data_IF_124004818244
#
_entry.id   IF_124004818244
#
_cell.length_a   1.000
_cell.length_b   1.000
_cell.length_c   1.000
_cell.angle_alpha   90.00
_cell.angle_beta   90.00
_cell.angle_gamma   90.00
#
_symmetry.space_group_name_H-M   'P 1'
#
loop_
_entity.id
_entity.type
_entity.pdbx_description
1 polymer ?
#
# COMPACT_ATOMS: atom_id res chain seq x y z
N UNK A 1 -3.60 6.23 31.28
CA UNK A 1 -2.89 6.57 30.01
C UNK A 1 -2.32 4.72 28.97
N UNK A 2 -2.29 4.93 28.01
CA UNK A 2 -2.20 3.82 26.86
C UNK A 2 -0.55 3.21 27.29
N UNK A 3 -0.68 1.69 27.49
CA UNK A 3 0.55 0.90 27.68
C UNK A 3 1.10 0.89 26.74
N UNK A 4 0.80 1.14 25.16
CA UNK A 4 1.84 0.71 24.26
C UNK A 4 1.11 1.95 22.89
N UNK A 5 1.44 0.94 21.90
CA UNK A 5 1.29 1.78 20.59
C UNK A 5 0.67 0.56 19.54
N UNK A 6 0.00 0.79 18.45
CA UNK A 6 -0.01 0.17 17.31
C UNK A 6 0.20 0.76 16.27
N UNK A 7 0.91 0.73 15.12
CA UNK A 7 1.16 1.80 14.07
C UNK A 7 0.58 0.58 12.56
N UNK A 8 -0.52 1.00 12.30
CA UNK A 8 -0.90 0.08 11.17
C UNK A 8 -0.47 1.06 10.32
N UNK A 9 0.46 0.44 9.42
CA UNK A 9 1.39 1.06 7.85
C UNK A 9 0.57 0.12 6.82
N UNK A 10 -0.03 1.31 5.80
CA UNK A 10 -0.42 0.72 4.95
C UNK A 10 0.34 1.32 3.50
N UNK A 11 0.81 0.37 2.90
CA UNK A 11 1.86 0.54 1.22
C UNK A 11 0.55 0.81 0.33
N UNK A 12 0.31 1.60 -0.17
CA UNK A 12 -0.52 2.07 -1.46
C UNK A 12 0.69 1.83 -2.52
N UNK A 13 0.98 1.58 -3.43
CA UNK A 13 2.05 1.38 -4.33
C UNK A 13 1.76 0.98 -5.63
N UNK A 14 1.55 1.50 -6.84
CA UNK A 14 1.27 0.94 -8.39
C UNK A 14 2.75 1.46 -9.08
N UNK A 15 2.99 0.41 -9.96
CA UNK A 15 4.33 1.14 -10.71
C UNK A 15 3.64 2.19 -11.74
N UNK A 16 4.05 3.31 -12.31
CA UNK A 16 3.86 4.16 -13.36
C UNK A 16 3.62 3.43 -14.32
N UNK A 17 1.80 3.41 -14.98
CA UNK A 17 1.03 2.67 -16.18
C UNK A 17 1.02 3.70 -16.65
N UNK A 18 0.68 4.45 -17.79
CA UNK A 18 -0.06 5.50 -18.75
C UNK A 18 0.43 5.43 -20.32
N UNK A 19 -0.99 4.91 -20.79
CA UNK A 19 -0.88 5.05 -22.17
C UNK A 19 -1.57 5.53 -23.04
N UNK A 20 -1.40 6.39 -23.19
CA UNK A 20 -2.64 7.55 -24.11
C UNK A 20 -2.27 6.88 -25.73
N UNK A 21 -1.32 6.20 -25.94
CA UNK A 21 -0.90 6.05 -27.54
C UNK A 21 -2.36 4.72 -28.05
N UNK A 22 -3.03 4.22 -26.89
CA UNK A 22 -3.73 3.25 -26.94
C UNK A 22 -5.70 3.75 -26.64
N UNK A 23 -6.49 3.23 -27.05
CA UNK A 23 -7.91 3.75 -26.07
C UNK A 23 -8.04 3.00 -25.23
N UNK A 24 -7.58 1.76 -25.09
CA UNK A 24 -7.44 1.17 -23.65
C UNK A 24 -6.34 0.23 -23.51
N UNK A 25 -5.68 -0.34 -22.28
CA UNK A 25 -4.24 -0.76 -22.28
C UNK A 25 -4.72 -1.78 -20.99
N UNK A 26 -4.57 -2.98 -20.47
CA UNK A 26 -4.87 -3.84 -20.24
C UNK A 26 -4.23 -3.80 -18.28
N UNK A 27 -2.74 -2.98 -18.38
CA UNK A 27 -2.09 -2.74 -17.00
C UNK A 27 -2.85 -1.84 -16.34
N UNK A 28 -3.27 -0.72 -16.85
CA UNK A 28 -3.97 0.91 -16.45
C UNK A 28 -5.39 -0.20 -15.59
N UNK A 29 -5.56 -1.34 -16.23
CA UNK A 29 -6.80 -1.87 -15.21
C UNK A 29 -6.37 -2.08 -13.53
N UNK A 30 -5.09 -2.59 -13.09
CA UNK A 30 -4.69 -2.67 -11.83
C UNK A 30 -5.03 -0.81 -10.81
N UNK A 31 -4.39 -0.05 -11.79
CA UNK A 31 -5.10 1.10 -10.96
C UNK A 31 -6.43 1.39 -10.68
N UNK A 32 -7.41 0.87 -11.50
CA UNK A 32 -8.64 0.93 -11.35
C UNK A 32 -9.78 0.11 -10.57
N UNK A 33 -9.00 -0.99 -10.37
CA UNK A 33 -9.30 -2.15 -9.50
C UNK A 33 -8.56 -1.49 -8.24
N UNK A 34 -7.63 -1.33 -8.07
CA UNK A 34 -6.78 -0.14 -6.82
C UNK A 34 -7.72 0.60 -5.94
N UNK A 35 -8.40 1.86 -7.12
CA UNK A 35 -9.12 2.51 -7.05
C UNK A 35 -10.38 1.86 -6.18
N UNK A 36 -11.38 1.44 -7.02
CA UNK A 36 -12.47 0.52 -6.71
C UNK A 36 -12.34 -0.41 -5.55
N UNK A 37 -11.66 -1.46 -5.25
CA UNK A 37 -11.49 -2.50 -4.29
C UNK A 37 -10.54 -2.14 -3.38
N UNK A 38 -9.87 -0.69 -3.16
CA UNK A 38 -9.34 -0.58 -1.96
C UNK A 38 -9.43 0.98 -1.82
N UNK A 39 -8.97 1.90 -2.53
CA UNK A 39 -8.81 3.30 -1.99
C UNK A 39 -9.76 3.75 -2.00
N UNK A 40 -11.17 3.99 -2.64
CA UNK A 40 -12.83 4.46 -2.26
C UNK A 40 -13.02 3.84 -0.92
N UNK A 41 -12.75 2.62 -1.21
CA UNK A 41 -13.25 1.91 0.81
C UNK A 41 -12.44 2.38 1.62
N UNK A 42 -11.15 2.66 1.91
CA UNK A 42 -10.31 2.74 2.66
C UNK A 42 -10.83 4.23 3.06
N UNK A 43 -11.12 4.87 1.85
CA UNK A 43 -11.16 6.47 2.47
C UNK A 43 -12.91 6.32 2.85
N UNK A 44 -13.54 5.55 2.32
CA UNK A 44 -14.68 6.04 3.23
C UNK A 44 -14.83 5.24 4.60
N UNK A 45 -14.25 4.17 4.91
CA UNK A 45 -14.17 3.66 6.18
C UNK A 45 -13.21 4.84 7.00
N UNK A 46 -11.91 5.50 6.80
CA UNK A 46 -11.78 6.81 7.63
C UNK A 46 -12.59 7.74 7.55
N UNK A 47 -13.08 8.33 6.82
CA UNK A 47 -14.26 9.26 6.58
C UNK A 47 -15.39 9.12 7.98
N UNK A 48 -16.16 7.92 7.64
CA UNK A 48 -16.91 7.35 8.71
C UNK A 48 -16.27 7.43 10.20
N UNK A 49 -15.48 7.25 10.21
CA UNK A 49 -14.57 7.11 11.48
C UNK A 49 -14.11 8.73 11.78
N UNK A 50 -13.80 9.38 11.50
CA UNK A 50 -13.96 11.12 11.34
C UNK A 50 -15.16 11.21 11.21
N UNK A 51 -16.52 10.75 10.95
CA UNK A 51 -17.50 11.69 10.88
C UNK A 51 -18.30 10.96 12.49
N UNK A 52 -17.76 9.80 12.64
CA UNK A 52 -18.31 9.01 14.29
C UNK A 52 -17.61 9.41 14.92
N UNK A 53 -16.50 10.41 14.91
CA UNK A 53 -15.72 11.14 15.80
C UNK A 53 -14.52 10.26 16.90
N UNK A 54 -14.59 8.68 16.33
CA UNK A 54 -14.01 7.61 16.30
C UNK A 54 -12.41 8.37 16.51
N UNK A 55 -11.35 8.26 17.42
CA UNK A 55 -9.77 9.08 17.82
C UNK A 55 -8.66 7.74 17.22
N UNK A 56 -8.75 7.52 16.04
CA UNK A 56 -7.43 6.74 15.53
C UNK A 56 -6.21 7.37 14.45
N UNK A 57 -5.23 7.02 14.20
CA UNK A 57 -4.23 6.85 13.58
C UNK A 57 -3.75 6.16 12.40
N UNK A 58 -3.69 6.09 11.69
CA UNK A 58 -3.65 5.23 10.42
C UNK A 58 -1.97 6.05 9.86
N UNK A 59 -0.92 5.54 9.28
CA UNK A 59 0.28 5.71 8.55
C UNK A 59 0.11 5.16 6.99
N UNK A 60 -0.27 5.74 5.95
CA UNK A 60 0.07 5.23 4.49
C UNK A 60 1.26 6.09 3.75
N UNK A 61 1.78 5.06 3.18
CA UNK A 61 1.90 5.95 1.62
C UNK A 61 1.00 6.25 0.92
N UNK A 62 1.24 7.43 0.22
CA UNK A 62 0.85 7.52 -1.27
C UNK A 62 2.28 7.44 -1.87
N UNK A 63 2.50 6.52 -3.19
CA UNK A 63 4.13 6.54 -3.52
C UNK A 63 3.79 7.54 -4.89
N UNK A 64 5.16 8.33 -5.20
CA UNK A 64 5.09 9.34 -6.21
C UNK A 64 4.79 8.64 -7.50
N UNK A 65 4.72 7.48 -8.18
CA UNK A 65 3.85 7.14 -9.51
C UNK A 65 2.53 6.92 -9.13
N UNK A 66 1.54 6.47 -7.88
CA UNK A 66 0.06 6.08 -8.19
C UNK A 66 0.07 7.58 -7.50
N UNK A 67 0.73 8.73 -7.23
CA UNK A 67 -0.34 9.99 -6.89
C UNK A 67 0.60 10.81 -8.27
N UNK A 68 0.87 10.19 -9.36
CA UNK A 68 1.08 10.96 -10.32
C UNK A 68 -0.03 10.69 -11.09
N UNK A 69 -0.59 9.18 -11.09
CA UNK A 69 -1.99 8.27 -11.85
C UNK A 69 -3.04 8.82 -11.33
N UNK A 70 -3.31 8.84 -10.06
CA UNK A 70 -4.13 9.28 -9.27
C UNK A 70 -4.53 10.99 -9.83
N UNK A 71 -3.53 11.71 -10.57
CA UNK A 71 -3.49 12.96 -10.76
C UNK A 71 -3.66 13.30 -12.28
N UNK A 72 -3.40 11.77 -13.28
CA UNK A 72 -3.82 12.21 -14.32
C UNK A 72 -5.52 12.60 -14.57
N UNK A 73 -5.71 13.31 -15.96
CA UNK A 73 -6.92 13.52 -16.17
C UNK A 73 -7.24 12.68 -17.16
N UNK A 74 -6.67 11.73 -17.88
CA UNK A 74 -6.80 10.98 -19.10
C UNK A 74 -6.82 9.48 -18.17
N UNK A 75 -6.44 9.19 -16.89
CA UNK A 75 -6.61 7.91 -16.43
C UNK A 75 -7.65 8.31 -15.55
N UNK A 76 -7.92 9.14 -14.74
CA UNK A 76 -9.04 9.61 -14.03
C UNK A 76 -10.46 9.44 -14.96
N UNK A 77 -10.60 10.22 -16.18
CA UNK A 77 -10.97 10.01 -17.38
C UNK A 77 -11.81 8.30 -17.69
N UNK A 78 -10.59 7.43 -18.18
CA UNK A 78 -10.75 6.18 -18.24
C UNK A 78 -11.50 5.16 -16.87
N UNK A 79 -10.83 5.63 -15.65
CA UNK A 79 -11.91 5.08 -14.89
C UNK A 79 -12.97 5.37 -14.64
N UNK A 80 -13.39 6.58 -14.87
CA UNK A 80 -14.99 6.94 -14.12
C UNK A 80 -16.26 5.81 -15.61
N UNK A 81 -15.58 5.93 -16.67
CA UNK A 81 -15.79 5.29 -17.91
C UNK A 81 -16.07 3.85 -17.40
N UNK A 82 -15.03 2.99 -17.09
CA UNK A 82 -15.40 1.49 -16.55
C UNK A 82 -15.94 1.58 -15.20
N UNK A 83 -16.16 2.70 -14.19
CA UNK A 83 -17.26 2.66 -12.98
C UNK A 83 -18.60 2.45 -13.43
N UNK A 84 -18.77 3.62 -15.11
CA UNK A 84 -19.87 3.40 -15.22
C UNK A 84 -20.21 1.94 -15.82
N UNK A 85 -19.51 1.27 -16.84
CA UNK A 85 -19.64 0.16 -17.37
C UNK A 85 -20.16 -0.89 -16.35
N UNK A 86 -19.40 -0.92 -15.27
CA UNK A 86 -19.61 -1.98 -14.51
C UNK A 86 -20.67 -2.14 -13.56
N UNK A 87 -21.31 -0.60 -13.26
CA UNK A 87 -22.50 -0.25 -12.71
C UNK A 87 -23.54 -0.95 -13.79
N UNK A 88 -23.34 -0.45 -14.46
CA UNK A 88 -24.03 -1.49 -16.00
C UNK A 88 -24.17 -2.73 -16.14
N UNK A 89 -23.10 -3.49 -15.73
CA UNK A 89 -22.53 -4.74 -15.69
C UNK A 89 -24.05 -5.11 -14.36
N UNK A 90 -23.73 -4.51 -13.57
CA UNK A 90 -24.59 -5.27 -12.50
C UNK A 90 -25.62 -4.31 -12.39
N UNK A 91 -26.63 -3.65 -13.42
CA UNK A 91 -28.30 -3.75 -13.69
C UNK A 91 -28.31 -4.98 -14.66
N UNK A 92 -27.43 -5.60 -15.51
CA UNK A 92 -27.62 -6.92 -16.25
C UNK A 92 -27.81 -8.06 -15.58
N UNK A 93 -26.34 -8.02 -14.38
CA UNK A 93 -26.64 -9.02 -13.69
C UNK A 93 -27.57 -9.29 -12.64
N UNK A 94 -28.54 -7.95 -12.46
CA UNK A 94 -29.87 -8.21 -11.24
C UNK A 94 -30.83 -8.63 -12.26
N UNK A 95 -31.07 -8.42 -13.19
CA UNK A 95 -31.92 -8.57 -14.27
C UNK A 95 -31.43 -10.26 -14.68
N UNK A 96 -30.38 -10.47 -14.97
CA UNK A 96 -30.23 -12.16 -15.45
C UNK A 96 -30.54 -12.89 -13.89
N UNK A 97 -30.22 -12.65 -12.93
CA UNK A 97 -30.26 -13.51 -11.51
C UNK A 97 -31.68 -13.36 -11.04
N UNK A 98 -32.14 -12.51 -11.34
CA UNK A 98 -33.86 -12.00 -10.36
C UNK A 98 -34.58 -13.12 -9.70
N UNK A 99 -34.45 -14.67 -10.66
CA UNK A 99 -35.16 -15.57 -10.53
C UNK A 99 -34.45 -16.68 -9.74
N UNK A 100 -33.10 -16.43 -9.22
CA UNK A 100 -32.03 -16.93 -8.56
C UNK A 100 -32.44 -16.77 -7.11
N UNK A 101 -32.35 -17.33 -5.87
CA UNK A 101 -32.73 -16.93 -4.83
C UNK A 101 -30.93 -17.25 -4.32
N UNK A 102 -30.13 -17.69 -5.22
CA UNK A 102 -28.81 -17.43 -4.14
C UNK A 102 -27.76 -16.78 -4.86
N UNK A 103 -27.67 -16.46 -6.22
CA UNK A 103 -27.16 -15.15 -6.53
C UNK A 103 -28.30 -13.90 -6.96
N UNK A 104 -29.35 -13.78 -6.89
CA UNK A 104 -30.13 -12.41 -6.81
C UNK A 104 -29.96 -11.70 -5.97
N UNK A 105 -29.65 -12.13 -4.49
CA UNK A 105 -28.93 -11.01 -3.52
C UNK A 105 -27.29 -10.44 -3.53
N UNK A 106 -26.91 -11.44 -4.26
CA UNK A 106 -25.52 -10.86 -4.61
C UNK A 106 -25.06 -10.15 -5.60
N UNK A 107 -26.16 -10.36 -6.65
CA UNK A 107 -26.22 -9.43 -7.54
C UNK A 107 -26.53 -7.57 -7.33
N UNK A 108 -27.56 -7.89 -6.32
CA UNK A 108 -28.38 -6.52 -5.78
C UNK A 108 -26.79 -6.35 -5.08
N UNK A 109 -26.13 -7.03 -4.29
CA UNK A 109 -25.15 -6.36 -3.53
C UNK A 109 -24.27 -5.82 -4.11
N UNK A 110 -23.55 -6.18 -4.89
CA UNK A 110 -23.01 -5.55 -6.10
C UNK A 110 -22.98 -4.40 -6.22
N UNK A 111 -24.31 -4.09 -7.08
CA UNK A 111 -25.21 -3.12 -7.64
C UNK A 111 -24.69 -1.84 -6.68
N UNK A 112 -25.67 -2.41 -5.43
CA UNK A 112 -25.40 -0.85 -4.49
C UNK A 112 -24.27 -0.74 -3.60
N UNK A 113 -23.47 -1.50 -4.03
CA UNK A 113 -21.69 -1.39 -3.56
C UNK A 113 -21.56 -0.30 -4.56
N UNK A 114 -21.54 -0.69 -6.29
CA UNK A 114 -20.64 -0.09 -7.14
C UNK A 114 -21.15 1.33 -7.17
N UNK A 115 -22.55 1.21 -7.07
CA UNK A 115 -23.39 2.79 -7.62
C UNK A 115 -22.83 3.77 -5.97
N UNK A 116 -22.92 3.16 -4.99
CA UNK A 116 -22.04 3.77 -3.81
C UNK A 116 -20.76 4.31 -4.18
N UNK A 117 -20.02 3.30 -4.62
CA UNK A 117 -18.07 3.64 -4.77
C UNK A 117 -18.25 4.67 -6.06
N UNK A 118 -19.16 5.08 -6.62
CA UNK A 118 -19.62 5.85 -8.32
C UNK A 118 -19.91 7.35 -7.37
N UNK A 119 -21.25 7.02 -6.31
CA UNK A 119 -21.48 8.71 -5.74
C UNK A 119 -20.51 9.15 -4.68
N UNK A 120 -19.52 7.88 -4.29
CA UNK A 120 -18.43 8.40 -3.89
C UNK A 120 -16.93 9.13 -4.74
N UNK A 121 -17.16 8.79 -5.77
CA UNK A 121 -16.00 8.78 -6.64
C UNK A 121 -16.27 10.53 -7.58
N UNK A 122 -17.71 10.67 -7.90
CA UNK A 122 -17.93 11.47 -8.49
C UNK A 122 -18.57 13.21 -7.54
N UNK A 123 -19.59 12.79 -6.53
CA UNK A 123 -20.16 13.60 -5.81
C UNK A 123 -19.22 14.09 -4.47
N UNK A 124 -18.76 13.05 -3.28
CA UNK A 124 -17.88 13.47 -2.45
C UNK A 124 -16.54 13.75 -2.66
N UNK A 125 -16.06 12.83 -3.73
CA UNK A 125 -14.33 13.15 -3.63
C UNK A 125 -13.94 14.51 -5.09
N UNK A 126 -15.06 14.18 -5.99
CA UNK A 126 -15.15 14.93 -6.80
C UNK A 126 -13.90 14.62 -7.91
N UNK A 127 -13.68 13.14 -8.22
CA UNK A 127 -12.28 12.39 -9.15
C UNK A 127 -10.98 13.05 -8.26
N UNK A 128 -10.84 13.58 -7.25
CA UNK A 128 -9.66 13.67 -6.98
C UNK A 128 -9.64 13.15 -5.28
N UNK A 129 -9.20 12.01 -5.62
CA UNK A 129 -9.30 10.84 -4.49
C UNK A 129 -7.45 11.25 -3.44
N UNK A 130 -6.47 11.87 -4.21
CA UNK A 130 -5.36 12.66 -3.13
C UNK A 130 -5.78 13.87 -2.74
N UNK A 131 -6.19 14.77 -3.18
CA UNK A 131 -7.04 15.40 -2.25
C UNK A 131 -8.30 15.06 -0.81
N UNK A 132 -8.31 14.07 -1.16
CA UNK A 132 -9.24 13.77 -0.06
C UNK A 132 -8.45 12.69 0.90
N UNK A 133 -7.48 12.36 0.44
CA UNK A 133 -6.63 11.62 1.74
C UNK A 133 -5.82 12.92 2.22
N UNK A 134 -5.39 13.68 1.17
CA UNK A 134 -4.33 14.90 1.92
C UNK A 134 -5.85 15.58 3.39
N UNK A 135 -7.04 15.50 3.16
CA UNK A 135 -8.14 16.48 3.90
C UNK A 135 -8.19 15.45 5.38
N UNK A 136 -7.87 14.18 5.25
CA UNK A 136 -7.46 13.32 6.32
C UNK A 136 -6.26 13.17 7.16
N UNK A 137 -5.43 13.95 6.47
CA UNK A 137 -3.69 14.30 7.06
C UNK A 137 -3.46 15.25 7.45
N UNK A 138 -4.53 16.26 6.85
CA UNK A 138 -4.83 17.51 7.49
C UNK A 138 -5.62 17.31 9.07
N UNK A 139 -6.78 16.88 8.77
CA UNK A 139 -7.49 16.46 10.03
C UNK A 139 -6.97 15.37 11.26
N UNK A 140 -5.62 15.01 11.09
CA UNK A 140 -4.77 14.38 11.78
C UNK A 140 -5.62 12.77 12.00
N UNK A 141 -6.12 12.32 11.09
CA UNK A 141 -7.03 10.86 11.13
C UNK A 141 -5.61 10.01 10.92
N UNK A 142 -5.43 10.63 9.36
CA UNK A 142 -3.93 9.94 8.64
C UNK A 142 -2.36 10.68 8.91
N UNK A 143 -1.64 9.89 8.71
CA UNK A 143 -0.25 10.33 8.60
C UNK A 143 0.32 9.56 7.00
N UNK A 144 0.00 10.57 5.93
CA UNK A 144 1.01 10.19 4.28
C UNK A 144 2.46 10.23 4.58
N UNK A 145 3.00 9.38 4.47
CA UNK A 145 4.37 9.43 4.22
C UNK A 145 4.79 9.26 2.75
N UNK A 146 6.22 9.74 2.02
CA UNK A 146 6.61 9.55 0.99
C UNK A 146 7.13 7.97 0.75
N UNK A 147 7.96 7.96 -0.74
CA UNK A 147 8.44 6.61 -0.80
C UNK A 147 10.06 7.40 -1.73
N UNK A 148 10.61 6.25 -2.61
CA UNK A 148 11.38 6.69 -3.66
C UNK A 148 10.43 7.16 -4.66
N UNK A 149 11.00 7.84 -5.84
CA UNK A 149 10.62 8.70 -6.39
C UNK A 149 10.14 7.78 -7.60
N UNK A 150 9.97 6.93 -8.04
CA UNK A 150 9.70 5.50 -9.06
C UNK A 150 9.60 3.86 -8.18
N UNK A 151 9.86 3.81 -6.49
CA UNK A 151 10.02 2.79 -5.85
C UNK A 151 11.43 1.91 -6.31
N UNK A 152 11.60 2.36 -6.91
CA UNK A 152 13.44 2.49 -7.06
C UNK A 152 14.31 1.58 -5.87
N UNK A 153 15.12 0.18 -6.40
CA UNK A 153 15.34 -0.26 -4.98
C UNK A 153 16.50 0.02 -4.41
N UNK A 154 16.70 0.97 -3.93
CA UNK A 154 17.88 1.60 -3.45
C UNK A 154 19.19 1.11 -3.15
N UNK A 155 19.38 -0.13 -2.38
CA UNK A 155 20.45 -1.11 -2.15
C UNK A 155 21.68 -1.22 -3.18
N UNK A 156 20.97 -1.38 -4.48
CA UNK A 156 21.55 -1.75 -5.46
C UNK A 156 21.83 -0.74 -6.60
N UNK A 157 21.97 0.72 -6.20
CA UNK A 157 22.10 1.86 -6.63
C UNK A 157 23.82 2.17 -6.75
N UNK A 158 24.27 1.94 -7.20
CA UNK A 158 26.08 2.21 -7.18
C UNK A 158 26.44 3.55 -7.62
N UNK A 159 25.43 4.51 -7.57
CA UNK A 159 25.59 5.74 -7.72
C UNK A 159 25.41 6.88 -6.63
N UNK A 160 25.72 7.10 -5.93
CA UNK A 160 25.06 7.92 -4.73
C UNK A 160 24.23 9.25 -5.06
N UNK A 161 24.21 9.80 -6.28
CA UNK A 161 23.49 10.78 -6.73
C UNK A 161 21.98 10.09 -7.43
N UNK A 162 22.09 8.54 -7.72
CA UNK A 162 20.95 7.83 -8.21
C UNK A 162 19.84 8.02 -6.65
N UNK A 163 20.78 6.93 -5.87
CA UNK A 163 19.81 7.53 -4.61
C UNK A 163 19.43 8.71 -3.84
N UNK A 164 20.15 9.81 -3.97
CA UNK A 164 19.60 11.11 -3.97
C UNK A 164 18.54 11.82 -4.90
N UNK A 165 18.18 11.49 -5.93
CA UNK A 165 17.80 11.73 -7.22
C UNK A 165 16.05 11.23 -6.71
N UNK A 166 16.53 10.06 -6.46
CA UNK A 166 15.14 9.49 -6.02
C UNK A 166 14.15 9.63 -4.60
N UNK A 167 15.24 9.74 -3.48
CA UNK A 167 14.44 10.81 -2.57
C UNK A 167 14.13 12.26 -2.62
N UNK A 168 15.10 13.07 -3.25
CA UNK A 168 14.86 14.66 -3.27
C UNK A 168 13.58 14.74 -4.33
N UNK A 169 14.03 14.15 -5.28
CA UNK A 169 12.23 13.94 -6.24
C UNK A 169 11.15 13.46 -5.44
N UNK A 170 11.41 12.16 -4.84
CA UNK A 170 9.93 12.55 -4.09
C UNK A 170 9.39 13.19 -3.12
N UNK A 171 10.40 13.89 -2.35
CA UNK A 171 10.59 15.02 -1.00
C UNK A 171 9.60 16.03 -2.04
N UNK A 172 10.29 16.62 -3.15
CA UNK A 172 9.70 17.81 -3.93
C UNK A 172 7.83 17.41 -4.32
N UNK A 173 8.23 16.35 -4.95
CA UNK A 173 6.55 15.46 -5.20
C UNK A 173 5.75 16.14 -3.88
N UNK A 174 5.99 15.14 -2.98
CA UNK A 174 5.57 15.07 -2.16
C UNK A 174 4.66 16.63 -1.64
N UNK A 175 6.01 17.54 -1.52
CA UNK A 175 5.10 19.01 -1.44
C UNK A 175 4.66 19.47 -2.36
N UNK A 176 4.48 19.25 -3.56
CA UNK A 176 3.61 19.56 -4.84
C UNK A 176 2.29 18.99 -4.31
N UNK A 177 2.50 18.52 -4.09
CA UNK A 177 1.01 17.58 -4.10
C UNK A 177 0.04 17.70 -2.51
N UNK A 178 1.00 17.61 -1.29
CA UNK A 178 0.28 17.95 0.07
C UNK A 178 0.30 18.98 0.95
N UNK A 179 1.83 19.61 0.14
CA UNK A 179 1.27 21.09 0.74
C UNK A 179 2.89 21.37 2.29
N UNK A 180 3.04 20.40 2.13
CA UNK A 180 4.01 20.40 3.56
C UNK A 180 5.15 19.18 3.12
N UNK A 181 6.40 19.25 3.73
CA UNK A 181 7.30 18.15 4.28
C UNK A 181 6.75 17.04 4.43
N UNK A 182 7.33 15.95 3.48
CA UNK A 182 7.04 14.25 4.19
C UNK A 182 7.82 14.15 5.78
N UNK A 183 7.24 13.82 6.29
CA UNK A 183 7.74 13.22 8.01
C UNK A 183 8.49 12.10 7.80
N UNK A 184 8.20 11.15 6.75
CA UNK A 184 8.76 9.66 7.01
C UNK A 184 8.61 9.30 5.49
N UNK A 185 9.20 8.23 5.67
CA UNK A 185 9.58 7.45 4.21
C UNK A 185 9.20 6.30 4.25
N UNK A 186 8.69 5.47 3.60
CA UNK A 186 9.03 4.16 3.06
C UNK A 186 9.77 3.98 1.98
N UNK A 187 10.88 3.08 2.43
CA UNK A 187 12.06 2.76 1.76
C UNK A 187 11.35 1.87 0.45
N UNK A 188 11.58 1.76 -0.39
CA UNK A 188 11.12 0.75 -1.51
C UNK A 188 11.65 -0.48 -1.04
N UNK A 189 10.31 -1.70 -0.56
CA UNK A 189 10.93 -2.57 -0.19
C UNK A 189 11.77 -2.85 1.08
N UNK A 190 11.38 -1.92 1.80
CA UNK A 190 12.17 -1.81 3.28
C UNK A 190 13.45 -2.01 2.79
N UNK A 191 13.92 -1.72 1.91
CA UNK A 191 15.23 -2.09 0.93
C UNK A 191 16.38 -0.64 1.59
N UNK A 192 16.94 -0.90 2.88
CA UNK A 192 17.99 -0.32 3.29
C UNK A 192 19.23 -1.21 3.06
N UNK A 193 20.22 -0.07 3.47
CA UNK A 193 21.75 -0.13 3.59
C UNK A 193 22.24 0.77 4.12
N UNK A 194 23.25 0.46 5.11
CA UNK A 194 24.54 1.59 5.75
C UNK A 194 24.70 2.88 4.95
N UNK A 195 24.18 4.16 5.61
CA UNK A 195 24.55 5.14 4.52
C UNK A 195 23.48 5.81 3.62
N UNK A 196 22.41 4.83 3.30
CA UNK A 196 21.24 5.73 3.13
C UNK A 196 20.74 6.30 3.68
N UNK A 197 20.71 6.56 4.92
CA UNK A 197 19.77 7.22 6.31
C UNK A 197 20.51 8.78 6.17
N UNK A 198 21.77 8.80 5.98
CA UNK A 198 22.07 10.63 5.50
C UNK A 198 21.71 10.85 4.28
N UNK A 199 20.69 10.55 2.97
CA UNK A 199 20.13 10.87 2.48
C UNK A 199 18.61 11.39 2.59
N UNK A 200 17.94 10.60 3.46
CA UNK A 200 17.23 10.88 4.35
C UNK A 200 17.26 11.65 5.34
N UNK A 201 18.01 12.24 6.02
CA UNK A 201 18.30 13.26 7.21
C UNK A 201 18.23 14.39 6.33
N UNK A 202 19.18 14.48 5.00
CA UNK A 202 19.22 15.82 4.08
C UNK A 202 18.17 16.09 4.01
N UNK A 203 17.09 15.88 3.98
CA UNK A 203 15.66 15.73 3.20
C UNK A 203 14.55 16.37 4.59
N UNK A 204 15.24 15.99 5.83
CA UNK A 204 14.96 15.87 6.99
C UNK A 204 13.56 14.76 7.44
N UNK A 205 13.64 14.14 6.71
CA UNK A 205 12.63 12.94 6.98
C UNK A 205 13.51 12.04 8.35
N UNK A 206 12.11 11.61 9.14
CA UNK A 206 12.52 11.77 10.56
C UNK A 206 12.16 10.19 10.70
N UNK A 207 11.53 9.48 9.88
CA UNK A 207 11.79 7.57 10.30
C UNK A 207 11.36 6.99 9.14
N UNK A 208 11.93 6.42 9.01
CA UNK A 208 11.70 4.64 7.87
C UNK A 208 11.78 3.48 8.32
N UNK A 209 11.11 2.49 7.58
CA UNK A 209 10.98 1.29 8.05
C UNK A 209 11.95 -0.19 7.63
N UNK A 210 11.79 -0.77 8.52
CA UNK A 210 12.86 -1.99 7.75
C UNK A 210 12.24 -2.89 8.39
N UNK A 211 12.73 -4.56 7.74
CA UNK A 211 12.25 -5.64 8.35
C UNK A 211 12.62 -6.28 9.48
N UNK A 212 12.13 -6.95 10.62
CA UNK A 212 12.61 -7.86 11.33
C UNK A 212 13.88 -7.72 11.80
N UNK A 213 14.50 -8.36 10.80
CA UNK A 213 15.86 -9.24 11.10
C UNK A 213 17.10 -8.13 11.11
N UNK A 214 16.79 -6.67 10.53
CA UNK A 214 17.42 -5.36 10.33
C UNK A 214 17.77 -4.98 11.80
N UNK A 215 17.10 -4.95 12.90
CA UNK A 215 17.36 -4.55 13.65
C UNK A 215 17.66 -5.32 14.90
N UNK A 216 17.07 -6.85 14.64
CA UNK A 216 17.64 -8.00 15.23
C UNK A 216 19.39 -8.64 14.84
N UNK A 217 19.59 -7.73 13.67
CA UNK A 217 21.39 -7.97 13.75
C UNK A 217 22.23 -5.81 13.57
N UNK A 218 20.82 -5.31 14.26
CA UNK A 218 22.01 -3.82 13.92
C UNK A 218 23.03 -4.32 15.38
N UNK A 219 23.91 -2.66 14.74
CA UNK A 219 25.10 -2.61 15.83
C UNK A 219 25.07 -1.41 16.81
N UNK A 220 25.13 -1.49 17.99
CA UNK A 220 24.91 -2.26 19.02
C UNK A 220 23.12 -2.63 18.83
N UNK A 221 23.04 -4.36 18.94
CA UNK A 221 21.95 -4.78 19.06
C UNK A 221 20.79 -3.49 20.08
N UNK A 222 19.28 -3.80 19.64
CA UNK A 222 18.59 -3.18 19.87
C UNK A 222 18.15 -3.91 21.24
N UNK A 223 18.09 -2.90 22.48
CA UNK A 223 17.66 -3.82 23.69
C UNK A 223 16.18 -3.89 23.50
N UNK A 224 15.33 -3.66 23.23
CA UNK A 224 14.19 -3.31 23.07
C UNK A 224 13.42 -4.32 21.65
N UNK A 225 14.05 -5.06 21.06
CA UNK A 225 14.25 -5.84 19.47
C UNK A 225 13.73 -4.48 18.91
N UNK A 226 12.64 -5.64 18.12
CA UNK A 226 11.31 -4.38 17.00
C UNK A 226 10.16 -3.38 17.44
N UNK A 227 10.37 -3.47 18.97
CA UNK A 227 9.22 -3.06 19.70
C UNK A 227 9.76 -1.42 20.32
N UNK A 228 10.93 -0.97 19.56
CA UNK A 228 11.35 0.29 19.85
C UNK A 228 11.80 1.06 18.84
N UNK A 229 11.88 2.12 18.06
CA UNK A 229 12.20 2.51 17.32
C UNK A 229 14.04 2.64 18.02
N UNK A 230 14.95 2.40 16.62
CA UNK A 230 16.51 3.13 17.02
C UNK A 230 16.93 4.53 16.05
N UNK A 231 17.97 5.05 16.83
CA UNK A 231 18.12 6.49 15.84
C UNK A 231 19.34 5.53 15.27
N UNK A 232 19.74 5.76 13.89
CA UNK A 232 20.88 5.74 12.91
C UNK A 232 21.67 6.77 13.01
N UNK A 233 23.07 6.40 12.77
CA UNK A 233 24.26 7.43 12.85
C UNK A 233 23.74 8.72 12.80
N UNK A 234 22.67 9.13 11.72
CA UNK A 234 22.45 10.19 10.79
C UNK A 234 21.52 10.58 11.48
N UNK A 235 20.69 10.10 12.68
CA UNK A 235 19.87 10.67 13.46
C UNK A 235 18.20 10.43 12.73
N UNK A 236 17.78 9.48 11.74
CA UNK A 236 16.68 8.85 11.32
C UNK A 236 16.72 7.50 12.22
N UNK A 237 15.34 8.25 12.58
CA UNK A 237 14.18 6.82 13.47
C UNK A 237 14.10 5.31 12.51
N UNK A 238 14.57 4.33 12.64
CA UNK A 238 14.38 3.02 12.16
C UNK A 238 13.53 2.26 12.55
N UNK A 239 12.32 2.13 12.34
CA UNK A 239 11.47 0.90 13.08
C UNK A 239 11.12 -0.08 12.12
N UNK A 240 11.35 -0.99 13.09
CA UNK A 240 10.81 -2.71 12.04
C UNK A 240 9.34 -3.12 12.24
N UNK A 241 9.13 -3.78 11.15
CA UNK A 241 8.45 -4.80 11.32
C UNK A 241 7.90 -5.96 12.37
N UNK A 242 6.78 -6.11 13.62
CA UNK A 242 6.53 -7.02 13.88
C UNK A 242 6.15 -8.55 13.21
N UNK A 243 6.89 -9.45 13.54
CA UNK A 243 6.91 -10.39 12.90
C UNK A 243 5.22 -11.49 13.37
N UNK A 244 4.75 -11.30 14.31
CA UNK A 244 3.47 -12.06 14.69
C UNK A 244 2.51 -10.89 13.75
N UNK A 245 2.47 -9.93 13.90
CA UNK A 245 1.18 -9.01 13.27
C UNK A 245 1.27 -9.55 11.73
N UNK A 246 2.61 -9.89 11.28
CA UNK A 246 2.57 -10.16 10.11
C UNK A 246 1.90 -11.35 9.66
N UNK A 247 2.93 -12.20 10.70
CA UNK A 247 2.06 -13.88 10.42
C UNK A 247 0.33 -14.07 10.28
N UNK A 248 -0.15 -13.31 11.23
CA UNK A 248 -1.55 -13.37 11.47
C UNK A 248 -2.72 -12.76 9.94
N UNK A 249 -1.68 -11.82 9.36
CA UNK A 249 -2.55 -11.27 8.24
C UNK A 249 -2.28 -12.00 6.89
N UNK A 250 -0.22 -11.82 6.36
CA UNK A 250 0.04 -12.57 5.39
C UNK A 250 0.19 -13.92 5.30
N UNK A 251 0.09 -14.53 6.24
CA UNK A 251 0.25 -16.43 5.81
C UNK A 251 -1.20 -16.59 5.41
N UNK A 252 -0.91 -17.20 4.04
CA UNK A 252 -2.03 -18.34 2.89
C UNK A 252 -2.20 -19.35 3.93
N UNK A 253 -1.62 -19.70 4.54
CA UNK A 253 -2.39 -21.02 5.68
C UNK A 253 -3.04 -20.48 6.79
N UNK A 254 -2.70 -19.39 7.42
CA UNK A 254 -3.24 -19.38 8.97
C UNK A 254 -4.07 -17.69 9.06
N UNK A 255 -3.29 -16.82 8.02
CA UNK A 255 -3.71 -15.53 7.95
C UNK A 255 -5.32 -15.58 7.79
N UNK A 256 -5.88 -14.48 8.40
CA UNK A 256 -7.07 -14.61 8.36
C UNK A 256 -7.72 -13.98 6.72
N UNK A 257 -7.23 -13.41 5.91
CA UNK A 257 -7.31 -13.39 4.04
C UNK A 257 -7.71 -14.88 3.63
N UNK A 258 -7.62 -15.92 3.95
CA UNK A 258 -8.14 -17.24 3.47
C UNK A 258 -9.26 -17.68 4.60
N UNK A 259 -9.85 -16.98 5.06
CA UNK A 259 -11.11 -17.69 5.81
C UNK A 259 -11.87 -18.21 4.68
N UNK A 260 -12.32 -19.33 4.67
CA UNK A 260 -13.44 -20.04 3.90
C UNK A 260 -14.82 -19.30 3.92
N UNK A 261 -15.42 -18.29 4.43
CA UNK A 261 -16.17 -17.57 4.50
C UNK A 261 -16.06 -16.43 3.46
N UNK A 262 -14.78 -15.97 3.24
CA UNK A 262 -14.40 -14.68 2.80
C UNK A 262 -14.59 -14.60 1.18
N UNK A 263 -14.39 -13.49 0.25
CA UNK A 263 -14.71 -13.94 -1.31
C UNK A 263 -13.58 -14.33 -1.91
N UNK A 264 -13.86 -15.61 -2.87
CA UNK A 264 -12.90 -15.73 -4.16
C UNK A 264 -12.54 -15.03 -4.63
N UNK A 265 -10.83 -14.73 -4.29
CA UNK A 265 -10.56 -13.67 -5.41
C UNK A 265 -10.33 -14.37 -7.08
N UNK A 266 -10.10 -15.16 -7.20
CA UNK A 266 -9.88 -16.39 -8.43
C UNK A 266 -10.91 -16.63 -9.48
N UNK A 267 -12.50 -16.45 -8.76
CA UNK A 267 -13.60 -16.99 -9.29
C UNK A 267 -14.46 -15.90 -9.73
N UNK A 268 -14.26 -14.77 -11.13
CA UNK A 268 -14.95 -13.66 -11.46
C UNK A 268 -16.05 -14.15 -12.49
N UNK A 269 -17.06 -13.54 -12.89
CA UNK A 269 -17.99 -14.03 -13.77
C UNK A 269 -17.86 -13.25 -15.53
N UNK A 270 -16.14 -12.60 -15.27
CA UNK A 270 -15.52 -12.50 -16.88
C UNK A 270 -15.15 -13.87 -17.06
N UNK A 271 -14.79 -15.17 -16.23
CA UNK A 271 -14.55 -16.25 -16.59
C UNK A 271 -15.73 -17.71 -16.58
N UNK A 272 -16.68 -17.03 -15.93
CA UNK A 272 -17.61 -18.13 -16.03
C UNK A 272 -19.10 -17.65 -16.50
N UNK A 273 -19.31 -16.57 -16.92
CA UNK A 273 -20.38 -16.52 -17.81
C UNK A 273 -19.82 -16.62 -19.21
N UNK A 274 -21.28 -16.27 -20.08
CA UNK A 274 -21.51 -16.93 -21.62
C UNK A 274 -20.94 -15.80 -22.14
N UNK A 275 -19.71 -15.53 -23.31
CA UNK A 275 -19.01 -14.98 -24.13
C UNK A 275 -19.41 -13.95 -24.38
N UNK A 276 -20.79 -14.11 -25.04
CA UNK A 276 -20.96 -13.37 -26.00
C UNK A 276 -21.90 -12.35 -24.82
N UNK A 277 -22.18 -12.83 -23.75
CA UNK A 277 -23.00 -11.87 -22.42
C UNK A 277 -21.58 -10.82 -22.54
N UNK A 278 -20.59 -11.38 -21.49
CA UNK A 278 -20.05 -10.74 -21.53
C UNK A 278 -19.05 -9.88 -21.89
N UNK A 279 -18.43 -10.15 -23.37
CA UNK A 279 -17.67 -9.68 -24.31
C UNK A 279 -17.50 -8.05 -24.45
N UNK A 280 -18.73 -7.06 -23.99
CA UNK A 280 -18.66 -5.66 -24.11
C UNK A 280 -17.55 -5.59 -22.56
N UNK A 281 -17.55 -6.10 -21.46
CA UNK A 281 -16.94 -5.94 -20.14
C UNK A 281 -15.37 -6.50 -20.01
N UNK A 282 -14.79 -7.43 -21.14
CA UNK A 282 -13.63 -8.12 -20.82
C UNK A 282 -12.74 -6.99 -21.89
N UNK A 283 -11.65 -8.09 -22.22
CA UNK A 283 -10.84 -7.19 -22.89
C UNK A 283 -11.09 -6.37 -24.42
N UNK A 284 -10.37 -5.68 -25.32
CA UNK A 284 -10.80 -5.28 -26.62
C UNK A 284 -10.24 -6.39 -27.65
N UNK A 285 -9.68 -7.02 -27.63
CA UNK A 285 -8.67 -8.40 -28.11
C UNK A 285 -10.10 -9.51 -28.02
N UNK A 286 -11.07 -9.39 -27.47
CA UNK A 286 -12.07 -10.18 -26.94
C UNK A 286 -11.16 -11.75 -25.86
N UNK A 287 -10.56 -11.28 -25.10
CA UNK A 287 -9.65 -12.30 -24.44
C UNK A 287 -9.95 -12.28 -22.83
N UNK A 288 -10.60 -12.90 -21.90
CA UNK A 288 -11.46 -13.39 -20.84
C UNK A 288 -10.68 -11.99 -19.79
N UNK A 289 -11.08 -11.29 -18.45
CA UNK A 289 -10.39 -10.61 -17.91
C UNK A 289 -11.54 -10.82 -16.41
N UNK A 290 -10.82 -10.54 -15.59
CA UNK A 290 -11.64 -10.54 -14.77
C UNK A 290 -12.25 -8.77 -14.87
N UNK A 291 -13.63 -8.67 -14.22
CA UNK A 291 -14.59 -7.84 -13.98
C UNK A 291 -14.56 -7.51 -12.94
N UNK A 292 -14.42 -7.98 -11.49
CA UNK A 292 -14.44 -7.77 -9.98
C UNK A 292 -15.54 -8.12 -9.84
N UNK A 293 -16.95 -7.97 -10.51
CA UNK A 293 -17.87 -9.06 -9.74
C UNK A 293 -17.67 -10.82 -9.65
N UNK A 294 -17.42 -10.88 -8.02
CA UNK A 294 -17.15 -12.53 -7.79
C UNK A 294 -18.28 -13.04 -6.93
N UNK A 295 -19.13 -13.65 -7.47
CA UNK A 295 -19.96 -14.14 -6.45
C UNK A 295 -19.36 -15.57 -5.35
N UNK A 296 -18.47 -16.11 -5.44
CA UNK A 296 -18.14 -17.32 -4.86
C UNK A 296 -17.06 -17.04 -3.52
N UNK A 297 -16.95 -18.07 -2.35
CA UNK A 297 -16.41 -17.70 -1.56
C UNK A 297 -14.91 -18.47 -1.47
N UNK A 298 -14.08 -18.78 -0.96
CA UNK A 298 -12.98 -19.09 -0.41
C UNK A 298 -13.49 -20.72 -0.28
N UNK A 299 -14.26 -21.06 0.53
CA UNK A 299 -15.07 -22.71 0.78
C UNK A 299 -14.28 -23.56 1.60
N UNK A 300 -13.02 -23.49 1.55
CA UNK A 300 -12.03 -24.09 1.44
C UNK A 300 -10.65 -24.49 0.52
N UNK A 301 -9.99 -26.32 0.73
CA UNK A 301 -9.22 -26.18 -0.19
C UNK A 301 -10.06 -27.21 -0.88
N UNK A 302 -10.56 -26.85 -1.70
CA UNK A 302 -11.58 -27.20 -3.28
C UNK A 302 -11.43 -26.56 -4.50
N UNK A 303 -11.70 -27.03 -5.32
CA UNK A 303 -11.30 -27.01 -6.79
C UNK A 303 -12.55 -25.83 -7.19
N UNK A 304 -12.02 -24.82 -7.80
CA UNK A 304 -13.01 -23.52 -8.28
C UNK A 304 -13.96 -23.75 -8.74
N UNK A 305 -14.38 -24.86 -9.62
CA UNK A 305 -16.18 -25.49 -9.62
C UNK A 305 -16.93 -25.59 -8.29
N UNK A 306 -16.24 -25.93 -7.06
CA UNK A 306 -16.59 -26.56 -6.55
C UNK A 306 -17.25 -25.23 -5.04
N UNK A 307 -16.78 -24.38 -5.47
CA UNK A 307 -16.29 -22.89 -4.56
C UNK A 307 -18.16 -22.46 -4.66
N UNK A 308 -18.59 -22.55 -3.05
CA UNK A 308 -19.84 -22.12 -3.00
C UNK A 308 -20.15 -20.28 -2.95
N UNK A 309 -21.58 -19.99 -2.85
CA UNK A 309 -21.45 -18.89 -3.08
C UNK A 309 -21.15 -17.95 -1.68
N UNK A 310 -20.64 -16.45 -2.27
CA UNK A 310 -20.35 -15.65 -1.04
C UNK A 310 -21.60 -15.19 -0.18
N UNK A 311 -21.25 -15.22 1.51
CA UNK A 311 -21.97 -14.56 1.79
C UNK A 311 -21.71 -13.37 2.45
N UNK A 312 -21.91 -11.91 2.20
CA UNK A 312 -22.08 -11.00 2.17
C UNK A 312 -21.73 -10.50 4.11
N UNK A 313 -23.19 -11.10 4.68
CA UNK A 313 -23.18 -10.90 6.03
C UNK A 313 -22.55 -11.82 7.12
N UNK A 314 -22.48 -12.83 6.34
CA UNK A 314 -20.95 -14.22 7.66
C UNK A 314 -20.07 -13.49 7.21
N UNK A 315 -19.62 -12.81 5.71
CA UNK A 315 -18.39 -12.23 5.63
C UNK A 315 -18.11 -11.50 6.58
N UNK A 316 -19.04 -10.40 6.73
CA UNK A 316 -19.08 -9.29 7.62
C UNK A 316 -18.63 -9.14 9.12
N UNK A 317 -19.40 -10.41 9.63
CA UNK A 317 -19.48 -11.10 10.81
C UNK A 317 -17.96 -11.51 11.10
N UNK A 318 -17.17 -12.75 10.31
CA UNK A 318 -16.30 -12.90 10.72
C UNK A 318 -15.43 -12.01 10.31
N UNK A 319 -15.38 -11.13 9.09
CA UNK A 319 -14.29 -9.37 9.47
C UNK A 319 -14.34 -9.09 11.06
N UNK A 320 -15.46 -8.54 11.64
CA UNK A 320 -15.35 -8.04 12.57
C UNK A 320 -14.83 -8.85 13.71
N UNK A 321 -14.67 -10.55 14.29
CA UNK A 321 -14.50 -11.16 14.78
C UNK A 321 -12.91 -11.57 14.36
N UNK A 322 -12.03 -11.42 13.47
CA UNK A 322 -10.89 -11.15 13.09
C UNK A 322 -10.60 -9.90 13.86
N UNK A 323 -10.90 -8.90 13.59
CA UNK A 323 -10.66 -7.37 14.05
C UNK A 323 -10.36 -7.95 15.26
N UNK A 324 -11.48 -8.25 15.91
CA UNK A 324 -11.08 -8.68 17.67
C UNK A 324 -10.26 -9.86 18.02
N UNK A 325 -9.79 -10.53 17.16
CA UNK A 325 -9.00 -11.29 16.95
C UNK A 325 -7.53 -10.44 17.53
N UNK A 326 -7.56 -9.62 16.36
CA UNK A 326 -6.00 -9.25 16.22
C UNK A 326 -5.59 -8.14 17.41
N UNK A 327 -6.88 -7.59 17.43
CA UNK A 327 -7.08 -6.61 19.04
C UNK A 327 -6.61 -7.19 20.27
N UNK A 328 -7.00 -8.31 20.33
CA UNK A 328 -6.72 -9.02 21.73
C UNK A 328 -5.26 -9.21 21.36
N UNK A 329 -4.60 -10.36 20.62
CA UNK A 329 -3.47 -10.94 20.15
C UNK A 329 -2.47 -9.60 20.41
N UNK A 330 -2.80 -8.68 19.52
CA UNK A 330 -2.02 -6.95 20.35
C UNK A 330 -2.06 -6.27 21.37
N UNK A 331 -3.03 -6.32 22.09
CA UNK A 331 -3.24 -6.27 23.40
C UNK A 331 -2.43 -7.11 24.27
N UNK A 332 -2.43 -8.25 24.32
CA UNK A 332 -1.79 -9.24 25.26
C UNK A 332 -0.31 -8.97 24.63
N UNK A 333 0.41 -9.15 23.75
CA UNK A 333 1.36 -8.84 23.30
C UNK A 333 2.10 -7.47 24.07
N UNK A 334 1.49 -6.49 24.18
CA UNK A 334 1.89 -4.99 24.67
C UNK A 334 2.09 -5.52 26.02
N UNK A 335 0.87 -5.81 26.51
CA UNK A 335 1.21 -6.11 27.90
C UNK A 335 2.41 -7.24 28.50
N UNK A 336 2.67 -8.10 28.00
CA UNK A 336 3.77 -9.02 28.24
C UNK A 336 4.81 -8.11 27.67
N UNK A 337 5.26 -7.25 26.67
CA UNK A 337 6.25 -6.68 26.32
C UNK A 337 6.38 -5.43 26.98
N UNK A 338 5.47 -4.98 28.15
CA UNK A 338 5.11 -3.54 29.04
C UNK A 338 5.96 -4.07 29.85
N UNK A 339 5.58 -5.35 30.72
CA UNK A 339 6.30 -6.10 31.84
C UNK A 339 7.56 -6.57 31.63
N UNK A 340 8.14 -6.94 30.36
CA UNK A 340 9.67 -7.38 30.31
C UNK A 340 10.35 -6.51 30.02
N UNK A 341 9.97 -4.95 29.33
CA UNK A 341 10.51 -3.81 29.40
C UNK A 341 11.10 -3.35 30.81
N UNK A 342 10.13 -3.27 31.54
CA UNK A 342 10.04 -2.52 33.37
C UNK A 342 10.49 -0.84 32.75
N UNK A 343 11.52 -0.43 32.20
CA UNK A 343 11.49 0.84 32.20
C UNK A 343 12.12 1.26 30.86
N UNK A 344 11.49 2.60 30.55
CA UNK A 344 11.86 2.92 29.06
C UNK A 344 10.66 3.46 28.58
N UNK A 345 10.49 3.73 27.29
CA UNK A 345 9.55 4.40 26.20
C UNK A 345 8.17 3.00 26.43
N UNK A 346 7.29 3.24 26.39
CA UNK A 346 6.06 2.12 25.59
C UNK A 346 6.86 1.46 24.69
N UNK A 347 6.30 0.10 24.31
CA UNK A 347 6.28 -0.47 23.17
C UNK A 347 5.54 -0.65 22.41
N UNK A 348 5.94 -0.14 20.94
CA UNK A 348 5.35 -0.01 19.98
C UNK A 348 5.08 -1.53 18.83
N UNK A 349 4.10 -1.60 18.14
CA UNK A 349 4.36 -2.77 17.68
C UNK A 349 3.90 -2.15 15.79
N UNK A 350 4.33 -2.66 14.93
CA UNK A 350 4.62 -1.80 13.44
C UNK A 350 4.04 -3.09 12.58
N UNK A 351 3.12 -2.83 12.15
CA UNK A 351 2.08 -3.55 11.54
C UNK A 351 1.98 -3.08 10.02
N UNK A 352 2.97 -3.46 9.46
CA UNK A 352 3.16 -2.58 7.49
C UNK A 352 2.55 -4.08 6.25
N UNK A 353 1.52 -3.27 6.13
CA UNK A 353 0.82 -4.86 4.96
C UNK A 353 0.69 -3.28 3.75
N UNK A 354 1.00 -4.12 2.21
CA UNK A 354 0.27 -3.42 1.37
C UNK A 354 -0.99 -3.16 1.18
N UNK A 355 -1.57 -1.95 0.55
CA UNK A 355 -2.62 -1.19 0.78
C UNK A 355 -3.74 -2.34 -0.06
N UNK A 356 -3.46 -2.39 -0.90
CA UNK A 356 -4.13 -3.51 -1.73
C UNK A 356 -4.27 -4.60 -1.29
N UNK A 357 -4.42 -5.43 0.20
CA UNK A 357 -4.70 -6.37 0.33
C UNK A 357 -5.96 -5.84 1.33
N UNK A 358 -6.12 -5.08 1.55
CA UNK A 358 -7.09 -4.58 2.23
C UNK A 358 -8.26 -3.60 0.87
N UNK A 359 -8.58 -5.16 0.52
CA UNK A 359 -10.07 -4.52 -0.14
C UNK A 359 -10.02 -5.44 -1.96
N UNK A 360 -8.91 -5.77 -2.30
CA UNK A 360 -8.47 -6.22 -3.58
C UNK A 360 -8.25 -7.26 -3.65
N UNK A 361 -7.40 -7.69 -3.00
CA UNK A 361 -6.85 -9.21 -2.37
C UNK A 361 -7.69 -10.17 -1.32
N UNK A 362 -8.21 -8.93 -0.06
CA UNK A 362 -8.68 -9.53 0.93
C UNK A 362 -10.44 -8.33 0.76
N UNK A 363 -10.97 -9.10 0.25
CA UNK A 363 -12.45 -7.89 -0.21
C UNK A 363 -12.61 -7.51 1.16
N UNK A 364 -13.05 -8.34 2.41
CA UNK A 364 -13.38 -7.81 3.87
C UNK A 364 -12.48 -6.94 3.85
N UNK A 365 -11.50 -6.79 3.96
CA UNK A 365 -10.61 -6.15 4.41
C UNK A 365 -10.67 -4.45 5.00
N UNK A 366 -11.25 -3.84 4.38
CA UNK A 366 -11.53 -2.11 4.96
C UNK A 366 -12.44 -2.44 5.82
N UNK A 367 -13.65 -3.65 5.66
CA UNK A 367 -14.71 -3.73 6.98
C UNK A 367 -13.55 -4.06 8.00
N UNK A 368 -12.64 -5.32 8.18
CA UNK A 368 -11.50 -5.73 9.24
C UNK A 368 -11.24 -4.57 9.67
N UNK A 369 -10.47 -3.31 8.59
CA UNK A 369 -9.62 -2.01 9.49
C UNK A 369 -11.13 -1.41 9.98
N UNK A 370 -12.76 -1.07 9.63
CA UNK A 370 -13.30 -0.25 10.29
C UNK A 370 -13.50 -0.74 11.75
N UNK A 371 -13.49 -2.14 11.66
CA UNK A 371 -13.97 -2.66 13.12
C UNK A 371 -12.58 -2.37 14.22
N UNK A 372 -11.30 -2.73 13.37
CA UNK A 372 -10.39 -2.52 14.27
C UNK A 372 -10.28 -1.07 14.79
N UNK A 373 -10.55 -0.60 14.32
CA UNK A 373 -10.65 1.34 14.28
C UNK A 373 -11.38 1.08 15.72
N UNK A 374 -12.52 0.87 15.27
CA UNK A 374 -13.38 1.44 16.25
C UNK A 374 -13.15 0.45 17.52
N UNK A 375 -13.00 -0.38 17.41
CA UNK A 375 -12.84 -1.62 18.72
C UNK A 375 -11.84 -0.97 19.31
N UNK A 376 -10.57 -1.03 19.11
CA UNK A 376 -9.02 -0.08 19.09
C UNK A 376 -9.28 1.50 20.33
N UNK A 377 -10.51 2.04 19.81
CA UNK A 377 -10.56 3.49 20.54
C UNK A 377 -11.48 3.47 21.84
N UNK A 378 -12.34 2.03 21.99
CA UNK A 378 -13.26 1.62 22.41
C UNK A 378 -13.64 1.00 23.84
N UNK A 379 -13.03 -0.46 22.87
CA UNK A 379 -13.10 -1.70 23.91
C UNK A 379 -11.62 -1.93 24.79
N UNK A 380 -11.11 -1.32 24.94
CA UNK A 380 -9.63 -1.73 25.47
C UNK A 380 -8.51 -0.40 25.78
N UNK A 381 -8.15 -0.02 26.85
CA UNK A 381 -7.08 0.99 27.30
C UNK A 381 -5.55 0.85 27.60
N UNK A 382 -5.19 -0.27 26.74
CA UNK A 382 -3.71 -0.71 26.69
C UNK A 382 -2.96 -0.42 25.32
N UNK A 383 -3.84 0.50 24.34
CA UNK A 383 -3.11 0.55 23.35
C UNK A 383 -3.57 1.18 22.85
N UNK A 384 -3.25 2.71 21.70
CA UNK A 384 -3.56 3.28 20.73
C UNK A 384 -3.03 3.24 19.77
N UNK A 385 -3.95 3.85 18.39
CA UNK A 385 -3.25 3.32 17.43
C UNK A 385 -2.39 4.98 16.95
N UNK A 386 -1.59 4.40 16.82
CA UNK A 386 -0.40 5.98 16.87
C UNK A 386 0.49 5.82 15.10
N UNK A 387 1.06 7.26 14.51
CA UNK A 387 2.02 7.11 13.78
C UNK A 387 3.40 7.19 14.21
N UNK A 388 4.73 6.38 13.58
CA UNK A 388 5.59 6.68 14.35
C UNK A 388 6.13 8.00 14.64
N UNK A 389 5.75 9.30 13.63
CA UNK A 389 5.73 10.66 14.43
C UNK A 389 5.50 10.95 15.34
N UNK A 390 4.04 10.51 15.73
CA UNK A 390 3.53 10.57 16.89
C UNK A 390 4.39 10.28 18.23
N UNK A 391 4.57 8.79 17.99
CA UNK A 391 5.69 8.42 18.76
C UNK A 391 6.39 8.44 18.91
N UNK A 392 7.31 9.04 17.85
CA UNK A 392 8.62 9.43 17.85
C UNK A 392 8.77 11.64 19.05
N UNK A 393 7.35 11.74 18.58
CA UNK A 393 7.21 13.26 19.30
C UNK A 393 6.81 13.49 20.57
N UNK A 394 6.51 12.08 21.47
CA UNK A 394 6.24 11.56 22.58
C UNK A 394 7.14 11.10 23.26
N UNK A 395 7.90 10.34 22.70
CA UNK A 395 9.63 9.60 23.32
C UNK A 395 10.59 9.91 22.09
N UNK A 396 11.28 11.14 22.36
CA UNK A 396 12.10 11.55 21.89
C UNK A 396 13.71 11.10 21.76
N UNK A 397 13.97 9.98 22.94
CA UNK A 397 15.01 9.92 23.17
C UNK A 397 14.66 8.25 22.96
N UNK A 398 15.87 7.81 21.75
CA UNK A 398 16.04 6.29 21.06
C UNK A 398 17.44 5.94 21.41
N UNK A 399 17.03 4.49 21.31
CA UNK A 399 18.92 3.87 21.03
C UNK A 399 19.51 4.33 20.30
N UNK A 400 20.63 4.23 20.21
CA UNK A 400 21.39 4.51 18.90
C UNK A 400 21.76 3.34 18.08
N UNK A 401 21.87 3.26 17.29
CA UNK A 401 22.28 1.69 16.38
C UNK A 401 21.83 1.97 15.19
N UNK A 402 23.35 0.92 14.71
CA UNK A 402 22.93 0.98 12.42
C UNK A 402 22.91 -0.55 12.28
N UNK A 403 21.57 -0.48 11.62
CA UNK A 403 21.07 -1.63 11.02
C UNK A 403 22.03 -2.04 9.96
N UNK A 404 21.89 -2.96 9.32
CA UNK A 404 22.62 -3.79 8.38
C UNK A 404 21.73 -3.48 6.78
N UNK A 405 22.47 -4.22 5.75
CA UNK A 405 21.53 -4.04 4.77
C UNK A 405 20.56 -5.15 4.97
N UNK A 406 18.93 -4.91 3.95
CA UNK A 406 18.06 -5.42 4.61
C UNK A 406 16.84 -5.02 3.46
N UNK A 407 16.10 -6.17 3.26
CA UNK A 407 14.77 -5.88 2.54
C UNK A 407 13.46 -6.21 3.62
N UNK A 408 12.80 -6.53 3.02
CA UNK A 408 10.93 -7.21 3.72
C UNK A 408 10.70 -8.45 2.76
N UNK A 409 11.96 -8.50 1.46
CA UNK A 409 11.40 -9.80 0.01
C UNK A 409 11.98 -10.96 1.18
N UNK A 410 11.75 -11.85 -0.20
CA UNK A 410 12.46 -13.07 0.23
C UNK A 410 13.78 -13.25 0.81
N UNK A 411 13.93 -14.26 1.40
CA UNK A 411 14.83 -14.33 2.22
C UNK A 411 16.04 -13.04 3.07
N UNK A 412 14.91 -11.93 3.12
CA UNK A 412 15.26 -10.51 3.69
C UNK A 412 16.56 -9.91 3.14
N UNK A 413 16.86 -9.91 1.79
CA UNK A 413 17.82 -9.42 1.06
C UNK A 413 17.30 -8.87 -0.05
N UNK A 414 18.51 -8.79 -0.83
CA UNK A 414 18.25 -8.09 -2.76
C UNK A 414 17.85 -9.44 -3.63
N UNK A 415 17.13 -10.41 -3.07
CA UNK A 415 17.21 -12.14 -3.72
C UNK A 415 16.46 -12.10 -4.53
N UNK A 416 15.07 -10.76 -4.28
CA UNK A 416 13.98 -10.72 -5.02
C UNK A 416 14.22 -9.78 -6.46
N UNK A 417 15.19 -8.38 -6.45
CA UNK A 417 15.67 -8.39 -6.78
C UNK A 417 16.76 -8.17 -7.66
N UNK A 418 17.81 -8.87 -7.41
CA UNK A 418 19.16 -9.66 -7.95
C UNK A 418 18.91 -11.16 -7.73
N UNK A 419 18.59 -11.18 -8.85
CA UNK A 419 18.89 -13.22 -9.08
C UNK A 419 19.41 -13.26 -11.05
N UNK A 420 19.34 -14.14 -11.25
CA UNK A 420 19.87 -15.06 -12.25
C UNK A 420 18.74 -14.41 -13.45
N UNK A 421 17.88 -13.93 -12.90
CA UNK A 421 16.42 -13.86 -14.21
C UNK A 421 16.26 -12.04 -14.62
N UNK A 422 16.94 -11.65 -13.41
CA UNK A 422 16.93 -9.75 -13.78
C UNK A 422 18.33 -8.95 -13.27
N UNK A 423 19.64 -10.04 -13.21
CA UNK A 423 20.84 -9.13 -13.07
C UNK A 423 21.05 -8.42 -14.02
N UNK A 424 20.61 -8.82 -15.52
CA UNK A 424 20.80 -8.06 -17.13
C UNK A 424 20.71 -6.95 -16.92
N UNK A 425 19.15 -6.45 -16.24
CA UNK A 425 19.17 -4.57 -15.91
C UNK A 425 20.11 -3.91 -16.18
N UNK A 426 20.94 -4.10 -14.20
CA UNK A 426 21.52 -3.32 -13.38
C UNK A 426 22.61 -2.98 -14.39
N UNK A 427 23.30 -3.25 -15.60
CA UNK A 427 24.19 -2.97 -16.23
C UNK A 427 24.10 -1.30 -17.10
N UNK A 428 22.53 -1.94 -17.38
CA UNK A 428 21.98 -0.74 -18.04
C UNK A 428 21.74 0.25 -17.27
N UNK A 429 21.09 0.15 -15.95
CA UNK A 429 20.23 0.99 -14.70
C UNK A 429 21.88 2.14 -14.99
N UNK A 430 22.84 1.30 -14.25
CA UNK A 430 23.95 1.82 -13.82
C UNK A 430 24.69 2.64 -14.74
N UNK A 431 25.17 2.12 -16.25
CA UNK A 431 25.58 3.42 -17.25
C UNK A 431 24.21 4.34 -17.89
N UNK A 432 23.14 4.52 -17.27
CA UNK A 432 21.95 5.27 -17.46
C UNK A 432 22.27 6.06 -16.78
N UNK A 433 22.29 5.49 -15.73
CA UNK A 433 22.77 6.45 -13.85
C UNK A 433 24.00 7.45 -14.22
N UNK A 434 25.39 6.93 -14.99
CA UNK A 434 26.34 7.55 -14.85
C UNK A 434 26.13 8.67 -16.19
N UNK A 435 25.96 8.29 -17.39
CA UNK A 435 25.17 9.35 -18.32
C UNK A 435 23.99 10.31 -17.96
N UNK A 436 23.32 10.30 -17.34
CA UNK A 436 22.61 11.45 -16.17
C UNK A 436 23.55 12.49 -15.39
N UNK A 437 23.98 11.76 -14.70
CA UNK A 437 24.85 12.42 -13.97
C UNK A 437 26.05 13.10 -14.65
N UNK A 438 26.74 12.81 -15.98
CA UNK A 438 27.32 13.58 -16.70
C UNK A 438 26.95 14.70 -17.16
N UNK A 439 25.77 14.25 -17.76
CA UNK A 439 24.58 14.97 -18.45
C UNK A 439 24.14 16.43 -17.55
N UNK A 440 23.83 15.97 -16.63
CA UNK A 440 23.39 17.06 -14.93
C UNK A 440 24.84 17.83 -14.88
N UNK A 441 25.72 17.30 -14.61
CA UNK A 441 27.05 18.11 -14.36
C UNK A 441 27.53 19.17 -15.75
N UNK A 442 27.12 18.82 -17.19
CA UNK A 442 28.14 19.62 -18.18
C UNK A 442 27.17 20.44 -18.42
N UNK A 443 25.11 20.32 -17.65
CA UNK A 443 24.33 21.16 -18.40
C UNK A 443 23.46 21.72 -17.44
N UNK A 444 24.52 22.52 -15.76
CA UNK A 444 23.71 22.97 -14.91
C UNK A 444 22.79 23.97 -15.25
N UNK A 445 23.74 25.05 -16.37
CA UNK A 445 22.37 26.02 -16.56
C UNK A 445 21.58 25.80 -17.61
N UNK A 446 21.22 24.95 -18.02
CA UNK A 446 20.41 24.35 -19.02
C UNK A 446 19.04 25.46 -18.82
N UNK A 447 18.55 25.93 -20.06
CA UNK A 447 17.50 26.56 -19.76
C UNK A 447 16.68 26.02 -21.59
N UNK A 448 15.54 26.53 -21.50
CA UNK A 448 14.65 26.01 -23.06
C UNK A 448 14.81 24.65 -23.24
N UNK A 449 14.81 24.42 -24.39
CA UNK A 449 14.82 23.05 -25.07
C UNK A 449 15.73 21.78 -24.33
N UNK A 450 17.12 22.36 -23.99
CA UNK A 450 18.14 21.61 -23.06
C UNK A 450 17.52 21.13 -22.08
N UNK A 451 17.32 21.91 -20.68
CA UNK A 451 15.93 21.94 -19.96
C UNK A 451 15.33 20.88 -19.94
N UNK A 452 14.38 21.20 -20.54
CA UNK A 452 13.19 20.34 -20.94
C UNK A 452 13.41 18.51 -21.24
N UNK A 453 14.51 18.65 -22.16
CA UNK A 453 15.70 17.44 -22.66
C UNK A 453 15.86 16.86 -21.41
N UNK A 454 16.46 17.19 -20.73
CA UNK A 454 17.66 16.27 -19.31
C UNK A 454 15.90 16.42 -18.37
N UNK A 455 14.92 17.09 -18.43
CA UNK A 455 14.05 16.36 -17.59
C UNK A 455 13.28 15.54 -17.45
N UNK A 456 13.15 15.24 -19.19
CA UNK A 456 12.21 14.04 -19.59
C UNK A 456 13.65 12.89 -19.43
N UNK A 457 14.79 13.05 -19.66
CA UNK A 457 16.04 11.93 -19.38
C UNK A 457 15.83 11.49 -18.45
N UNK A 458 16.01 12.30 -17.16
CA UNK A 458 15.35 11.87 -15.69
C UNK A 458 14.63 11.42 -15.10
N UNK A 459 13.03 11.57 -15.82
CA UNK A 459 12.34 10.62 -16.02
C UNK A 459 12.06 9.60 -16.55
N UNK A 460 12.70 9.04 -17.26
CA UNK A 460 13.15 8.26 -18.37
C UNK A 460 13.81 7.04 -17.34
N UNK A 461 15.34 7.65 -16.87
CA UNK A 461 15.66 7.26 -15.65
C UNK A 461 15.17 6.30 -14.39
N UNK A 462 14.46 7.68 -13.76
CA UNK A 462 13.85 7.07 -12.52
C UNK A 462 12.74 6.17 -13.14
N UNK A 463 12.12 6.17 -14.25
CA UNK A 463 11.04 4.99 -14.68
C UNK A 463 11.08 3.89 -14.77
N UNK A 464 12.65 3.47 -15.55
CA UNK A 464 13.39 2.13 -15.59
C UNK A 464 13.83 1.67 -14.31
N UNK A 465 14.14 2.77 -12.99
CA UNK A 465 14.96 2.05 -11.97
C UNK A 465 14.38 1.32 -11.02
N UNK A 466 12.49 1.46 -11.24
CA UNK A 466 11.26 0.58 -10.46
C UNK A 466 11.72 -0.46 -9.72
N UNK A 467 11.74 -1.24 -9.01
CA UNK A 467 11.82 -1.85 -8.14
C UNK A 467 10.92 -3.20 -9.02
N UNK A 468 10.04 -2.39 -9.40
CA UNK A 468 8.69 -3.56 -9.68
C UNK A 468 9.21 -4.25 -11.43
N UNK A 469 10.00 -3.76 -12.45
CA UNK A 469 10.00 -4.52 -13.62
C UNK A 469 11.08 -5.41 -13.00
N UNK A 470 12.44 -5.79 -11.97
CA UNK A 470 12.65 -6.58 -11.45
C UNK A 470 12.09 -7.71 -10.81
N UNK A 471 11.07 -7.40 -9.66
CA UNK A 471 9.87 -8.16 -9.17
C UNK A 471 9.19 -8.75 -10.20
N UNK A 472 8.83 -8.11 -11.19
CA UNK A 472 7.36 -8.77 -12.10
C UNK A 472 8.39 -10.02 -13.30
N UNK A 473 9.44 -9.71 -13.82
CA UNK A 473 10.35 -10.44 -14.15
C UNK A 473 11.19 -11.94 -13.78
N UNK A 474 10.63 -12.29 -12.56
CA UNK A 474 10.65 -13.41 -11.61
C UNK A 474 9.60 -13.84 -12.16
N UNK A 475 8.59 -13.78 -12.55
CA UNK A 475 7.38 -14.51 -12.77
C UNK A 475 7.40 -14.61 -14.56
#
# INVERSE_FOLDING_TARGET
MSYGALSIVLHAHLPYVRHPEYPEFLEEDWLYEAITETYLPLLEVFDRCVDDAIPFRITMTLTPPLVGMLRDELLMSRYAKRLDALCELCDKEVHRTRGDARFGPLAWHYREHLYHLRRLFHDRYRRDLVSAFKRLQDAGAVEIITCGATHGFLPLMVHPESIRAQIQVACMHYRMHFGRDPRGIWLPECGYAPGIDRYLAAENIRFFFVDSHALANAVPRPRRGVYAPVYTPSGVAAFARDPESSMQVWSAEHGYPGDPVYREFYRDIGWDLDYDYIRPYIQSTGDRKNTGIKYFRITGKVALGEKEPYDPAAARARAEAHAGNFLFNRTKQIEFLQASFREGPPPIVISPYDAELYGHWWYEGPIFLDHLIRKAARDQDVLRLKSPVDYLSEHPEQQLAQPPMSSWGAGGYAAVWLDEGNDWIYRYLHKASERMIELARMHQDASGVTRRALNQAARELLLAQSSDWAFISLR
#
